data_IF_694911299583
#
_entry.id   IF_694911299583
#
_cell.length_a   1.000
_cell.length_b   1.000
_cell.length_c   1.000
_cell.angle_alpha   90.00
_cell.angle_beta   90.00
_cell.angle_gamma   90.00
#
_symmetry.space_group_name_H-M   'P 1'
#
loop_
_entity.id
_entity.type
_entity.pdbx_description
1 polymer ?
#
# COMPACT_ATOMS: atom_id res chain seq x y z
N UNK A 1 37.98 46.02 -24.42
CA UNK A 1 37.48 47.16 -23.72
C UNK A 1 36.64 46.51 -23.28
N UNK A 2 36.60 45.42 -22.40
CA UNK A 2 35.50 44.35 -21.37
C UNK A 2 35.14 45.11 -20.45
N UNK A 3 33.77 45.55 -20.23
CA UNK A 3 32.94 45.97 -19.04
C UNK A 3 32.62 44.73 -18.57
N UNK A 4 33.60 44.28 -17.29
CA UNK A 4 32.91 43.11 -16.14
C UNK A 4 31.51 44.23 -15.09
N UNK A 5 30.48 42.93 -15.44
CA UNK A 5 29.46 43.58 -14.80
C UNK A 5 29.59 42.80 -13.31
N UNK A 6 29.55 43.58 -12.17
CA UNK A 6 29.93 42.61 -10.60
C UNK A 6 28.57 42.51 -10.32
N UNK A 7 28.39 40.93 -10.04
CA UNK A 7 26.52 40.39 -9.73
C UNK A 7 26.91 40.24 -8.49
N UNK A 8 27.51 40.89 -7.24
CA UNK A 8 27.89 40.35 -6.08
C UNK A 8 26.80 41.13 -5.34
N UNK A 9 25.72 41.87 -5.26
CA UNK A 9 24.94 42.50 -4.25
C UNK A 9 23.48 42.40 -4.29
N UNK A 10 23.27 41.31 -4.92
CA UNK A 10 21.74 41.23 -4.66
C UNK A 10 21.70 39.96 -4.05
N UNK A 11 21.94 38.66 -3.56
CA UNK A 11 22.04 37.07 -2.94
C UNK A 11 21.69 37.85 -1.19
N UNK A 12 20.66 37.98 -1.49
CA UNK A 12 20.02 37.96 0.28
C UNK A 12 19.37 36.32 0.37
N UNK A 13 20.31 35.39 1.10
CA UNK A 13 20.13 34.22 2.12
C UNK A 13 18.42 34.77 2.34
N UNK A 14 17.64 33.15 1.97
CA UNK A 14 16.16 33.18 2.25
C UNK A 14 16.11 32.82 3.50
N UNK A 15 15.38 33.24 4.47
CA UNK A 15 15.63 32.63 5.83
C UNK A 15 14.74 31.23 6.19
N UNK A 16 15.12 30.04 7.27
CA UNK A 16 14.76 29.45 7.42
C UNK A 16 12.94 29.57 7.14
N UNK A 17 12.17 28.49 6.62
CA UNK A 17 10.57 29.05 6.92
C UNK A 17 10.21 29.02 8.32
N UNK A 18 9.30 30.02 8.31
CA UNK A 18 9.36 30.64 9.84
C UNK A 18 7.96 29.44 10.07
N UNK A 19 7.84 29.61 11.54
CA UNK A 19 6.74 29.12 12.64
C UNK A 19 5.57 28.83 11.56
N UNK A 20 4.80 30.04 11.62
CA UNK A 20 3.81 30.07 10.47
C UNK A 20 3.70 29.36 9.10
N UNK A 21 4.70 29.48 8.05
CA UNK A 21 4.92 28.43 7.36
C UNK A 21 4.52 27.24 7.00
N UNK A 22 5.59 26.63 8.28
CA UNK A 22 5.59 25.63 8.83
C UNK A 22 4.07 25.07 9.39
N UNK A 23 3.33 26.01 10.22
CA UNK A 23 2.03 25.29 10.38
C UNK A 23 1.01 25.41 8.66
N UNK A 24 1.04 26.55 8.26
CA UNK A 24 0.45 26.34 7.02
C UNK A 24 0.88 25.10 6.49
N UNK A 25 1.64 24.66 5.88
CA UNK A 25 2.10 23.35 5.29
C UNK A 25 1.94 21.97 6.10
N UNK A 26 1.54 21.93 7.23
CA UNK A 26 1.04 21.14 8.37
C UNK A 26 -0.52 20.97 8.56
N UNK A 27 -0.91 22.00 8.00
CA UNK A 27 -2.75 21.80 7.95
C UNK A 27 -3.22 21.84 6.25
N UNK A 28 -2.26 22.15 5.57
CA UNK A 28 -2.25 21.69 3.82
C UNK A 28 -2.00 20.20 4.32
N UNK A 29 -1.51 19.74 4.70
CA UNK A 29 -0.85 17.92 4.79
C UNK A 29 -2.22 17.37 5.29
N UNK A 30 -2.37 17.95 6.22
CA UNK A 30 -3.55 17.01 7.15
C UNK A 30 -5.08 17.34 6.78
N UNK A 31 -5.58 18.21 5.40
CA UNK A 31 -6.37 18.41 4.60
C UNK A 31 -6.78 17.54 3.54
N UNK A 32 -5.12 16.95 3.39
CA UNK A 32 -5.36 15.75 1.60
C UNK A 32 -4.72 14.39 2.30
N UNK A 33 -5.40 14.59 3.57
CA UNK A 33 -5.47 12.95 4.38
C UNK A 33 -6.45 12.02 3.82
N UNK A 34 -7.30 12.74 3.57
CA UNK A 34 -8.78 12.15 2.81
C UNK A 34 -8.54 11.58 1.63
N UNK A 35 -8.36 10.04 1.42
CA UNK A 35 -8.08 9.21 0.53
C UNK A 35 -9.08 9.29 -0.67
N UNK A 36 -9.37 9.76 -1.83
CA UNK A 36 -10.32 9.61 -2.69
C UNK A 36 -9.27 9.49 -4.40
N UNK A 37 -9.76 7.68 -4.71
CA UNK A 37 -8.72 7.22 -5.52
C UNK A 37 -9.27 6.35 -6.65
N UNK A 38 -8.94 5.99 -7.66
CA UNK A 38 -8.92 5.12 -8.96
C UNK A 38 -8.06 4.87 -9.60
N UNK A 39 -7.99 3.83 -10.76
CA UNK A 39 -7.08 3.48 -11.37
C UNK A 39 -7.51 1.75 -11.72
N UNK A 40 -8.25 1.58 -12.83
CA UNK A 40 -7.66 0.28 -13.96
C UNK A 40 -7.19 1.22 -15.22
N UNK A 41 -7.40 0.78 -16.38
CA UNK A 41 -6.57 1.02 -17.73
C UNK A 41 -6.82 2.93 -17.77
N UNK A 42 -7.97 3.48 -17.16
CA UNK A 42 -8.26 4.60 -16.86
C UNK A 42 -8.01 5.07 -15.39
N UNK A 43 -7.80 6.68 -15.32
CA UNK A 43 -7.33 6.85 -13.82
C UNK A 43 -8.93 7.10 -12.81
N UNK A 44 -9.73 6.34 -13.42
CA UNK A 44 -10.91 6.45 -12.69
C UNK A 44 -11.37 4.83 -12.44
N UNK A 45 -10.52 4.18 -11.91
CA UNK A 45 -11.02 2.62 -11.45
C UNK A 45 -10.68 1.84 -10.62
N UNK A 46 -9.75 2.93 -9.62
CA UNK A 46 -8.69 1.88 -8.47
C UNK A 46 -10.14 1.93 -7.44
N UNK A 47 -10.13 0.92 -7.00
CA UNK A 47 -10.87 0.88 -5.44
C UNK A 47 -9.96 1.87 -4.62
N UNK A 48 -10.53 2.72 -3.15
CA UNK A 48 -9.90 2.65 -2.21
C UNK A 48 -8.99 1.40 -1.51
N UNK A 49 -8.91 0.10 -2.01
CA UNK A 49 -8.38 -0.75 -1.52
C UNK A 49 -7.21 -1.88 -2.74
N UNK A 50 -6.78 -0.83 -3.54
CA UNK A 50 -5.93 -1.63 -4.21
C UNK A 50 -6.58 -2.04 -5.60
N UNK A 51 -6.05 -3.69 -6.06
CA UNK A 51 -6.85 -4.02 -6.73
C UNK A 51 -8.09 -4.78 -6.18
N UNK A 52 -8.48 -4.60 -5.05
CA UNK A 52 -9.85 -5.39 -4.67
C UNK A 52 -10.98 -4.38 -4.64
N UNK A 53 -11.83 -4.90 -5.16
CA UNK A 53 -13.23 -4.33 -5.50
C UNK A 53 -14.27 -4.97 -4.69
N UNK A 54 -14.73 -4.31 -4.05
CA UNK A 54 -15.90 -4.93 -2.65
C UNK A 54 -17.36 -5.76 -3.64
N UNK A 55 -17.38 -6.52 -2.95
CA UNK A 55 -18.21 -7.46 -3.70
C UNK A 55 -19.40 -8.26 -2.48
N UNK A 56 -20.39 -8.91 -3.02
CA UNK A 56 -21.04 -9.81 -1.78
C UNK A 56 -20.77 -10.91 -1.94
N UNK A 57 -21.44 -12.00 -1.04
CA UNK A 57 -20.93 -12.93 -0.45
C UNK A 57 -22.29 -14.06 -1.79
N UNK A 58 -22.90 -13.93 -2.72
CA UNK A 58 -23.76 -14.49 -3.76
C UNK A 58 -23.15 -13.94 -5.26
N UNK A 59 -21.67 -13.38 -5.42
CA UNK A 59 -21.65 -13.55 -6.17
C UNK A 59 -20.57 -14.76 -7.06
N UNK A 60 -20.86 -14.21 -7.98
CA UNK A 60 -20.75 -15.86 -9.02
C UNK A 60 -19.15 -16.22 -9.50
N UNK A 61 -18.15 -15.31 -9.62
CA UNK A 61 -16.93 -15.65 -9.97
C UNK A 61 -16.03 -16.24 -8.96
N UNK A 62 -16.77 -14.99 -7.42
CA UNK A 62 -16.20 -15.73 -6.00
C UNK A 62 -16.66 -17.33 -5.35
N UNK A 63 -18.31 -17.44 -6.03
CA UNK A 63 -18.53 -18.53 -5.55
C UNK A 63 -17.96 -19.89 -6.57
N UNK A 64 -17.41 -19.86 -7.58
CA UNK A 64 -16.44 -20.37 -8.47
C UNK A 64 -15.13 -20.71 -7.90
N UNK A 65 -14.71 -20.00 -7.41
CA UNK A 65 -13.31 -19.75 -6.75
C UNK A 65 -13.34 -20.62 -4.89
N UNK A 66 -14.64 -20.08 -4.36
CA UNK A 66 -14.40 -20.84 -3.17
C UNK A 66 -15.12 -22.41 -3.58
N UNK A 67 -15.54 -22.62 -4.16
CA UNK A 67 -16.14 -23.76 -4.84
C UNK A 67 -14.77 -25.19 -5.25
N UNK A 68 -13.82 -24.15 -5.56
CA UNK A 68 -12.55 -24.74 -5.72
C UNK A 68 -11.67 -24.87 -4.27
N UNK A 69 -11.95 -24.39 -3.57
CA UNK A 69 -11.08 -24.03 -2.46
C UNK A 69 -11.46 -25.02 -0.48
N UNK A 70 -10.36 -25.59 -0.23
CA UNK A 70 -10.06 -26.65 0.66
C UNK A 70 -11.05 -25.99 1.79
N UNK A 71 -11.98 -25.01 2.08
CA UNK A 71 -12.25 -24.11 3.31
C UNK A 71 -13.53 -25.22 3.19
N UNK A 72 -13.58 -25.33 1.36
CA UNK A 72 -15.35 -25.09 1.08
C UNK A 72 -16.25 -26.61 1.83
N UNK A 73 -16.76 -26.94 2.55
CA UNK A 73 -17.42 -28.19 2.78
C UNK A 73 -17.98 -29.19 1.81
N UNK A 74 -18.18 -29.49 1.40
CA UNK A 74 -18.24 -30.72 0.55
C UNK A 74 -19.99 -30.33 -0.07
N UNK A 75 -20.65 -30.69 1.09
CA UNK A 75 -22.02 -30.49 1.14
C UNK A 75 -22.68 -28.90 1.01
N UNK A 76 -21.66 -27.78 0.91
CA UNK A 76 -22.02 -26.34 0.52
C UNK A 76 -21.86 -26.06 -1.03
N UNK A 77 -20.52 -27.25 -1.37
CA UNK A 77 -20.55 -26.92 -3.38
C UNK A 77 -21.91 -26.64 -3.48
N UNK A 78 -21.85 -25.10 -4.95
CA UNK A 78 -23.42 -25.24 -5.27
C UNK A 78 -24.53 -24.32 -4.26
N UNK A 79 -24.11 -23.98 -3.31
CA UNK A 79 -25.19 -23.27 -2.52
C UNK A 79 -24.56 -21.50 -3.16
N UNK A 80 -25.78 -21.08 -2.81
CA UNK A 80 -25.47 -19.74 -3.40
C UNK A 80 -25.25 -18.27 -2.27
N UNK A 81 -24.63 -19.03 -1.27
CA UNK A 81 -23.44 -18.35 -0.66
C UNK A 81 -22.58 -19.28 -0.34
N UNK A 82 -21.42 -18.63 0.13
CA UNK A 82 -19.67 -19.28 0.11
C UNK A 82 -19.42 -19.13 1.63
N UNK A 83 -19.84 -17.78 2.22
CA UNK A 83 -19.66 -17.17 3.50
C UNK A 83 -20.56 -17.60 4.48
N UNK A 84 -19.72 -17.26 5.95
CA UNK A 84 -20.63 -18.26 6.82
C UNK A 84 -21.44 -17.01 7.37
N UNK A 85 -22.60 -16.86 8.39
CA UNK A 85 -23.13 -15.87 9.00
C UNK A 85 -22.59 -14.66 9.96
N UNK A 86 -22.78 -13.88 9.41
CA UNK A 86 -22.17 -12.69 10.45
C UNK A 86 -21.37 -11.44 9.54
N UNK A 87 -20.75 -10.92 9.74
CA UNK A 87 -19.91 -10.24 9.50
C UNK A 87 -18.87 -10.17 8.54
N UNK A 88 -19.03 -9.73 7.60
CA UNK A 88 -18.39 -10.36 6.52
C UNK A 88 -17.35 -8.86 5.54
N UNK A 89 -16.24 -9.07 5.15
CA UNK A 89 -16.07 -8.26 3.81
C UNK A 89 -15.71 -8.87 2.71
N UNK A 90 -16.52 -9.08 1.63
CA UNK A 90 -16.07 -10.10 0.35
C UNK A 90 -15.66 -8.94 -0.51
N UNK A 91 -14.38 -9.07 -1.48
CA UNK A 91 -13.34 -8.62 -1.96
C UNK A 91 -13.08 -9.55 -3.33
N UNK A 92 -13.20 -9.49 -4.22
CA UNK A 92 -12.59 -9.84 -5.93
C UNK A 92 -11.49 -8.58 -6.81
N UNK A 93 -10.76 -9.34 -7.68
CA UNK A 93 -10.11 -8.55 -8.43
C UNK A 93 -11.49 -8.23 -9.21
N UNK A 94 -10.86 -7.38 -10.05
CA UNK A 94 -12.04 -7.11 -11.28
C UNK A 94 -12.12 -8.37 -12.17
N UNK A 95 -11.00 -9.12 -12.66
CA UNK A 95 -11.37 -9.99 -13.64
C UNK A 95 -12.42 -11.40 -12.78
N UNK A 96 -12.36 -11.54 -11.63
CA UNK A 96 -12.83 -12.35 -10.67
C UNK A 96 -12.03 -13.49 -10.57
N UNK A 97 -10.29 -13.42 -10.72
CA UNK A 97 -9.19 -14.56 -10.53
C UNK A 97 -8.81 -14.37 -9.30
N UNK A 98 -8.87 -13.38 -8.60
CA UNK A 98 -9.17 -13.67 -7.08
C UNK A 98 -9.87 -12.97 -5.93
N UNK A 99 -9.96 -13.36 -4.88
CA UNK A 99 -10.97 -13.36 -3.63
C UNK A 99 -10.27 -13.57 -2.68
N UNK A 100 -11.24 -12.81 -1.18
CA UNK A 100 -10.77 -12.81 -0.48
C UNK A 100 -12.29 -12.79 0.43
N UNK A 101 -12.05 -12.97 1.62
CA UNK A 101 -13.13 -12.70 2.82
C UNK A 101 -12.51 -12.34 4.29
N UNK A 102 -12.77 -11.74 4.72
CA UNK A 102 -12.53 -11.00 6.17
C UNK A 102 -14.08 -11.21 6.79
N UNK A 103 -13.97 -11.90 7.87
CA UNK A 103 -14.98 -12.05 9.23
C UNK A 103 -14.78 -11.55 10.47
N UNK A 104 -15.43 -10.38 10.79
CA UNK A 104 -15.25 -9.80 12.02
C UNK A 104 -16.01 -10.20 13.34
N UNK A 105 -15.30 -10.88 14.57
CA UNK A 105 -16.41 -10.75 15.42
C UNK A 105 -15.15 -10.44 16.76
N UNK A 106 -16.19 -9.97 17.78
CA UNK A 106 -15.90 -9.77 19.28
C UNK A 106 -15.84 -11.24 19.96
N UNK A 107 -16.61 -12.01 19.94
CA UNK A 107 -16.66 -12.87 20.67
C UNK A 107 -16.78 -14.76 19.54
N UNK A 108 -15.67 -15.38 20.06
CA UNK A 108 -15.42 -16.35 19.43
C UNK A 108 -15.29 -17.71 21.02
N UNK A 109 -15.37 -19.19 20.32
CA UNK A 109 -15.49 -19.79 21.10
C UNK A 109 -14.03 -21.05 21.39
N UNK A 110 -13.03 -20.24 20.31
CA UNK A 110 -11.55 -20.90 20.33
C UNK A 110 -10.85 -20.19 20.82
N UNK A 111 -10.99 -19.69 22.15
CA UNK A 111 -10.07 -18.34 22.96
C UNK A 111 -9.89 -16.92 21.71
N UNK A 112 -9.78 -16.57 21.04
CA UNK A 112 -9.66 -15.47 19.61
C UNK A 112 -10.81 -14.65 19.99
N UNK A 113 -10.81 -12.56 21.19
CA UNK A 113 -11.55 -12.02 20.93
C UNK A 113 -11.48 -10.61 20.46
N UNK A 114 -12.36 -9.95 19.53
CA UNK A 114 -12.28 -9.27 18.77
C UNK A 114 -11.31 -8.93 18.16
N UNK A 115 -11.03 -9.80 16.83
CA UNK A 115 -10.22 -10.56 15.91
C UNK A 115 -11.27 -10.31 14.55
N UNK A 116 -10.40 -10.28 13.60
CA UNK A 116 -10.45 -10.21 11.75
C UNK A 116 -10.05 -12.16 11.59
N UNK A 117 -11.17 -12.80 10.76
CA UNK A 117 -10.34 -13.93 10.12
C UNK A 117 -10.59 -13.88 8.91
N UNK A 118 -9.54 -14.28 8.24
CA UNK A 118 -9.58 -14.13 7.08
C UNK A 118 -9.90 -15.61 6.36
N UNK A 119 -10.82 -15.98 6.33
CA UNK A 119 -11.71 -17.15 6.30
C UNK A 119 -11.65 -17.63 5.10
N UNK A 120 -11.47 -17.07 3.51
CA UNK A 120 -11.67 -17.18 2.20
C UNK A 120 -9.99 -16.41 1.91
N UNK A 121 -8.96 -17.18 1.40
CA UNK A 121 -8.21 -16.47 -0.19
C UNK A 121 -7.90 -17.48 -0.84
N UNK A 122 -8.08 -16.88 -2.17
CA UNK A 122 -8.02 -17.58 -3.34
C UNK A 122 -7.21 -16.68 -4.38
N UNK A 123 -6.34 -17.22 -5.06
CA UNK A 123 -5.17 -16.65 -6.18
C UNK A 123 -4.87 -16.98 -7.67
N UNK A 124 -5.99 -16.79 -8.22
CA UNK A 124 -5.44 -17.09 -10.15
C UNK A 124 -5.27 -16.41 -10.66
N UNK A 125 -4.76 -15.33 -10.11
CA UNK A 125 -4.88 -14.07 -11.08
C UNK A 125 -2.97 -13.86 -11.09
N UNK A 126 -2.34 -12.97 -11.80
CA UNK A 126 -1.34 -12.28 -11.87
C UNK A 126 -0.50 -11.50 -10.77
N UNK A 127 -1.36 -11.26 -9.55
CA UNK A 127 -0.85 -10.10 -8.64
C UNK A 127 -0.02 -11.04 -8.09
N UNK A 128 1.16 -10.20 -7.34
CA UNK A 128 1.56 -11.28 -6.35
C UNK A 128 0.64 -11.19 -4.62
N UNK A 129 0.41 -12.45 -4.50
CA UNK A 129 -0.35 -13.06 -3.54
C UNK A 129 -0.30 -12.71 -2.15
N UNK A 130 0.74 -12.09 -2.19
CA UNK A 130 1.18 -11.15 -0.49
C UNK A 130 0.93 -9.59 -0.55
N UNK A 131 0.20 -9.21 -1.48
CA UNK A 131 0.46 -7.82 -1.78
C UNK A 131 -1.32 -7.68 -2.01
N UNK A 132 -2.10 -8.96 -2.12
CA UNK A 132 -2.98 -9.33 -2.30
C UNK A 132 -3.45 -9.27 -1.18
N UNK A 133 -2.66 -10.12 0.17
CA UNK A 133 -3.38 -10.18 1.44
C UNK A 133 -3.15 -8.85 2.33
N UNK A 134 -2.63 -8.02 1.90
CA UNK A 134 -2.20 -6.42 2.51
C UNK A 134 -2.92 -5.85 2.49
N UNK A 135 -3.51 -5.72 1.26
CA UNK A 135 -4.64 -4.64 0.52
C UNK A 135 -5.62 -4.91 1.15
N UNK A 136 -5.78 -6.59 1.29
CA UNK A 136 -7.11 -6.99 2.06
C UNK A 136 -7.25 -6.50 3.57
N UNK A 137 -6.24 -6.78 3.91
CA UNK A 137 -5.61 -6.19 6.14
C UNK A 137 -6.19 -4.69 5.71
N UNK A 138 -5.22 -3.98 4.83
CA UNK A 138 -5.95 -2.63 4.57
C UNK A 138 -7.75 -2.10 4.82
N UNK A 139 -8.13 -2.87 3.88
CA UNK A 139 -9.63 -2.35 3.32
C UNK A 139 -10.30 -2.62 4.61
N UNK A 140 -10.09 -4.00 5.10
CA UNK A 140 -10.64 -4.85 6.03
C UNK A 140 -10.22 -3.75 7.78
N UNK A 141 -9.75 -3.28 8.19
CA UNK A 141 -8.94 -2.46 8.74
C UNK A 141 -9.83 -0.90 8.92
N UNK A 142 -9.85 -0.16 7.69
CA UNK A 142 -10.53 0.42 7.25
C UNK A 142 -12.25 0.82 7.54
N UNK A 143 -12.57 -0.77 7.18
CA UNK A 143 -14.38 -1.32 7.57
C UNK A 143 -14.66 -1.46 9.18
N UNK A 144 -13.49 -1.93 9.68
CA UNK A 144 -13.48 -1.77 11.65
C UNK A 144 -13.08 -1.12 12.43
N UNK A 145 -11.72 -0.60 12.05
CA UNK A 145 -10.73 -0.29 12.65
C UNK A 145 -9.65 -1.88 13.26
N UNK A 146 -8.50 -1.25 13.86
CA UNK A 146 -7.58 -2.55 14.04
C UNK A 146 -7.93 -3.61 15.11
N UNK A 147 -8.88 -4.09 15.28
CA UNK A 147 -8.92 -5.26 16.20
C UNK A 147 -7.58 -5.83 16.93
N UNK A 148 -7.93 -5.78 18.34
CA UNK A 148 -7.17 -6.16 19.49
C UNK A 148 -5.99 -7.54 19.58
N UNK A 149 -6.85 -8.50 18.83
CA UNK A 149 -6.51 -9.73 18.75
C UNK A 149 -5.30 -9.57 17.52
N UNK A 150 -5.79 -8.20 16.29
CA UNK A 150 -5.47 -8.84 14.86
C UNK A 150 -6.15 -9.60 13.56
N UNK A 151 -5.49 -9.83 12.69
CA UNK A 151 -5.86 -10.84 12.07
C UNK A 151 -5.13 -12.19 12.09
N UNK A 152 -6.34 -13.04 11.98
CA UNK A 152 -6.33 -14.38 12.05
C UNK A 152 -6.44 -15.33 10.56
N UNK A 153 -5.56 -16.04 10.27
CA UNK A 153 -6.13 -17.49 9.42
C UNK A 153 -5.33 -18.49 9.38
N UNK A 154 -6.41 -19.54 9.36
CA UNK A 154 -6.23 -21.32 9.70
C UNK A 154 -5.93 -21.60 8.27
N UNK A 155 -4.71 -22.38 8.02
CA UNK A 155 -3.81 -23.11 7.21
C UNK A 155 -4.01 -24.32 6.88
N UNK A 156 -4.51 -25.08 5.89
CA UNK A 156 -4.95 -26.44 6.00
C UNK A 156 -3.12 -26.84 5.11
N UNK A 157 -2.44 -26.96 5.64
CA UNK A 157 -0.92 -27.75 4.97
C UNK A 157 -1.25 -28.86 4.31
N UNK A 158 -2.07 -29.76 4.65
CA UNK A 158 -1.77 -30.88 3.65
C UNK A 158 -3.04 -30.80 2.39
N UNK A 159 -3.12 -29.43 2.20
CA UNK A 159 -4.51 -29.36 1.57
C UNK A 159 -3.30 -28.35 0.36
N UNK A 160 -2.35 -28.26 0.39
CA UNK A 160 -1.26 -27.07 -0.03
C UNK A 160 -0.17 -27.55 -0.90
N UNK A 161 0.10 -27.60 -1.99
CA UNK A 161 0.39 -27.99 -2.90
C UNK A 161 2.30 -27.25 -2.68
N UNK A 162 2.41 -26.51 -2.51
CA UNK A 162 3.60 -26.04 -2.28
C UNK A 162 4.60 -26.43 -0.52
N UNK A 163 5.68 -26.09 -1.37
CA UNK A 163 6.43 -27.03 0.33
C UNK A 163 6.62 -25.94 1.36
N UNK A 164 5.98 -24.30 1.39
CA UNK A 164 5.65 -23.82 1.87
C UNK A 164 4.02 -22.95 2.79
N UNK A 165 3.26 -23.41 3.00
CA UNK A 165 2.03 -23.31 3.48
C UNK A 165 2.04 -22.21 4.23
N UNK A 166 1.29 -21.64 3.22
CA UNK A 166 1.08 -20.05 4.33
C UNK A 166 2.05 -18.75 4.10
N UNK A 167 3.17 -19.34 3.18
CA UNK A 167 3.87 -18.25 2.64
C UNK A 167 3.56 -17.22 2.05
N UNK A 168 2.61 -16.48 1.62
CA UNK A 168 1.82 -15.67 1.35
C UNK A 168 1.40 -15.09 2.67
N UNK A 169 0.98 -15.18 3.25
CA UNK A 169 1.10 -14.32 4.51
C UNK A 169 1.79 -14.28 5.47
N UNK A 170 2.87 -15.19 5.43
CA UNK A 170 4.26 -15.15 6.31
C UNK A 170 5.09 -13.46 4.97
N UNK A 171 5.05 -13.40 4.12
CA UNK A 171 5.11 -12.77 3.49
C UNK A 171 4.33 -11.26 3.65
N UNK A 172 3.28 -11.21 4.03
CA UNK A 172 2.25 -9.68 4.40
C UNK A 172 2.65 -10.02 5.79
N UNK A 173 3.63 -10.41 6.74
CA UNK A 173 3.88 -9.93 8.07
C UNK A 173 3.53 -11.06 8.94
N UNK A 174 2.65 -12.05 8.89
CA UNK A 174 1.82 -12.96 9.23
C UNK A 174 2.92 -13.27 10.34
N UNK A 175 2.73 -14.13 11.25
CA UNK A 175 3.66 -15.44 12.01
C UNK A 175 2.41 -16.49 12.26
N UNK A 176 3.21 -17.52 12.64
CA UNK A 176 2.80 -18.95 12.89
C UNK A 176 2.63 -19.13 14.71
N UNK A 177 1.53 -18.87 14.88
CA UNK A 177 1.56 -19.08 16.44
C UNK A 177 0.58 -20.55 17.37
N UNK A 178 0.66 -21.65 16.05
CA UNK A 178 0.31 -22.85 16.47
C UNK A 178 -0.57 -23.64 15.67
N UNK A 179 -1.01 -24.30 16.03
CA UNK A 179 -2.13 -25.81 15.51
C UNK A 179 -3.45 -25.95 15.98
N UNK A 180 -4.52 -25.90 15.45
CA UNK A 180 -5.88 -26.33 15.90
C UNK A 180 -5.74 -27.66 16.40
N UNK A 181 -5.96 -28.08 17.55
CA UNK A 181 -5.91 -29.73 18.20
C UNK A 181 -6.85 -30.34 17.49
N UNK A 182 -8.10 -30.43 17.13
CA UNK A 182 -8.76 -30.93 16.18
C UNK A 182 -8.48 -31.36 14.79
N UNK A 183 -8.21 -30.30 13.95
CA UNK A 183 -8.14 -30.13 12.43
C UNK A 183 -6.18 -30.59 11.85
N UNK A 184 -5.74 -29.99 12.82
CA UNK A 184 -4.18 -29.73 12.67
C UNK A 184 -3.94 -28.75 12.18
N UNK A 185 -4.72 -27.64 11.65
CA UNK A 185 -4.84 -26.28 10.79
C UNK A 185 -3.12 -25.80 11.34
N UNK A 186 -2.71 -25.05 10.68
CA UNK A 186 -1.23 -23.95 10.94
C UNK A 186 -2.34 -22.68 11.35
N UNK A 187 -1.89 -22.34 12.40
CA UNK A 187 -2.60 -21.02 13.00
C UNK A 187 -1.52 -19.66 12.38
N UNK A 188 -1.97 -18.58 11.70
CA UNK A 188 -0.81 -17.34 11.41
C UNK A 188 -1.86 -16.64 11.96
N UNK A 189 -1.19 -15.57 13.04
CA UNK A 189 -1.74 -14.20 13.38
C UNK A 189 -0.50 -13.13 12.47
N UNK A 190 -1.28 -11.93 12.64
CA UNK A 190 -0.83 -10.49 12.38
C UNK A 190 -1.30 -9.48 13.36
N UNK A 191 -0.58 -9.73 14.33
CA UNK A 191 -0.73 -8.21 15.26
C UNK A 191 -0.46 -7.10 15.57
N UNK A 192 -1.80 -6.48 16.08
CA UNK A 192 -2.32 -5.11 16.07
C UNK A 192 -0.99 -4.43 15.50
N UNK A 193 0.26 -3.94 16.14
CA UNK A 193 1.70 -3.31 15.87
C UNK A 193 2.30 -3.59 14.48
N UNK A 194 1.95 -4.85 14.40
CA UNK A 194 2.42 -5.49 13.03
C UNK A 194 1.33 -5.14 11.59
N UNK A 195 0.50 -4.75 11.80
CA UNK A 195 -1.07 -4.42 10.85
C UNK A 195 -0.76 -2.89 11.07
N UNK A 196 0.05 -2.34 11.54
CA UNK A 196 0.23 -0.47 11.58
C UNK A 196 1.58 -0.68 10.38
N UNK A 197 2.81 -1.32 11.03
CA UNK A 197 3.34 -1.51 10.48
C UNK A 197 3.53 -1.81 8.64
N UNK A 198 2.31 -2.65 8.63
CA UNK A 198 2.40 -3.25 7.06
C UNK A 198 1.26 -2.62 6.38
N UNK A 199 0.74 -1.45 7.22
CA UNK A 199 -0.04 -0.71 6.64
C UNK A 199 0.35 0.68 5.97
N UNK A 200 1.88 1.16 7.08
CA UNK A 200 2.23 2.10 6.71
C UNK A 200 2.66 2.40 4.78
N UNK A 201 3.57 1.34 4.51
CA UNK A 201 3.63 0.93 3.43
C UNK A 201 2.78 1.83 1.91
N UNK A 202 1.26 1.07 2.45
CA UNK A 202 0.08 1.46 1.75
C UNK A 202 -0.23 2.63 2.09
N UNK A 203 -0.50 3.25 3.07
CA UNK A 203 -0.58 4.74 3.67
C UNK A 203 0.89 5.54 2.29
N UNK A 204 1.78 5.35 2.04
CA UNK A 204 2.78 6.22 1.55
C UNK A 204 2.50 5.74 0.24
N UNK A 205 1.90 4.69 -0.19
CA UNK A 205 1.68 4.66 -1.49
C UNK A 205 0.05 5.31 -1.77
N UNK A 206 -0.57 5.41 -1.07
CA UNK A 206 -1.75 7.00 -1.11
C UNK A 206 -1.40 7.85 -0.96
N UNK A 207 -0.29 8.53 -0.49
CA UNK A 207 -0.11 9.84 -0.21
C UNK A 207 0.88 10.18 -1.82
N UNK A 208 1.91 9.32 -2.59
CA UNK A 208 1.98 9.78 -3.55
C UNK A 208 1.32 9.94 -4.72
N UNK A 209 0.69 8.62 -4.57
CA UNK A 209 -0.65 9.29 -5.35
C UNK A 209 -1.19 10.38 -5.35
N UNK A 210 -1.93 11.11 -4.30
CA UNK A 210 -2.60 11.92 -3.75
C UNK A 210 -1.49 13.19 -4.34
N UNK A 211 -0.53 13.16 -4.22
CA UNK A 211 0.04 14.42 -4.30
C UNK A 211 0.90 14.10 -5.88
N UNK A 212 0.87 12.91 -6.54
CA UNK A 212 0.70 13.11 -7.81
C UNK A 212 -0.78 13.89 -8.86
N UNK A 213 -1.47 13.47 -8.51
CA UNK A 213 -3.30 14.28 -8.69
C UNK A 213 -2.93 15.93 -8.44
N UNK A 214 -2.42 16.33 -7.10
CA UNK A 214 -1.97 17.87 -6.86
C UNK A 214 -1.06 18.13 -7.85
N UNK A 215 -0.37 17.66 -7.97
CA UNK A 215 0.71 18.08 -8.87
C UNK A 215 0.69 18.60 -10.24
N UNK A 216 -0.51 17.45 -10.83
CA UNK A 216 -1.44 17.83 -12.17
C UNK A 216 -2.28 18.95 -12.48
N UNK A 217 -3.23 18.63 -10.95
CA UNK A 217 -3.62 20.21 -11.13
C UNK A 217 -2.82 21.52 -10.89
N UNK A 218 -2.24 21.89 -9.98
CA UNK A 218 -1.49 22.63 -9.94
C UNK A 218 -0.57 23.15 -11.51
N UNK A 219 -0.17 22.26 -12.48
CA UNK A 219 0.47 22.35 -13.63
C UNK A 219 -0.89 22.70 -14.44
N UNK A 220 -1.47 22.01 -14.26
CA UNK A 220 -3.05 22.72 -15.12
C UNK A 220 -3.53 24.00 -15.09
N UNK A 221 -3.40 24.35 -13.59
CA UNK A 221 -3.81 25.49 -13.28
C UNK A 221 -2.58 26.95 -13.66
N UNK A 222 -1.68 26.06 -14.26
CA UNK A 222 0.12 27.47 -14.48
C UNK A 222 0.53 27.87 -12.85
N UNK A 223 0.35 26.67 -11.72
CA UNK A 223 0.69 27.32 -10.51
C UNK A 223 1.94 26.78 -10.27
N UNK A 224 3.07 26.98 -10.84
CA UNK A 224 4.31 26.51 -10.96
C UNK A 224 4.77 25.70 -9.97
N UNK A 225 5.63 26.65 -8.97
CA UNK A 225 5.71 26.96 -7.09
C UNK A 225 4.99 26.15 -6.50
N UNK A 226 3.33 25.64 -6.75
CA UNK A 226 2.80 24.85 -6.15
C UNK A 226 3.41 23.93 -6.68
N UNK A 227 3.13 23.31 -7.64
CA UNK A 227 3.98 22.14 -8.81
C UNK A 227 4.83 21.35 -7.92
N UNK A 228 6.04 22.42 -7.54
CA UNK A 228 7.67 22.31 -7.27
C UNK A 228 7.28 21.88 -6.00
N UNK A 229 6.68 22.46 -5.08
CA UNK A 229 6.57 22.36 -3.34
C UNK A 229 5.64 20.92 -3.50
N UNK A 230 4.87 20.32 -4.06
CA UNK A 230 4.18 19.44 -3.70
C UNK A 230 4.97 18.16 -4.28
N UNK A 231 5.85 18.62 -5.61
CA UNK A 231 7.01 17.82 -6.20
C UNK A 231 8.10 17.36 -4.70
N UNK A 232 8.89 18.24 -4.35
CA UNK A 232 9.28 17.97 -2.50
C UNK A 232 8.59 16.98 -2.08
N UNK A 233 7.62 17.11 -1.30
CA UNK A 233 6.71 16.48 -0.55
C UNK A 233 6.58 15.24 -0.90
N UNK A 234 6.36 14.93 -2.81
CA UNK A 234 6.72 13.58 -3.35
C UNK A 234 7.84 13.06 -2.92
N UNK A 235 9.46 13.75 -3.39
CA UNK A 235 10.40 12.80 -3.25
C UNK A 235 10.50 12.54 -1.74
N UNK A 236 10.20 13.34 -0.62
CA UNK A 236 10.04 13.15 0.74
C UNK A 236 9.74 11.86 1.47
N UNK A 237 8.32 11.50 0.31
CA UNK A 237 7.47 10.50 1.21
C UNK A 237 7.68 9.31 0.49
N UNK A 238 8.59 9.24 -0.74
CA UNK A 238 9.07 8.36 -1.58
C UNK A 238 10.49 7.40 -0.88
N UNK A 239 11.38 8.63 -0.04
CA UNK A 239 12.71 8.29 0.13
C UNK A 239 11.75 7.78 1.46
N UNK A 240 10.87 8.15 2.47
CA UNK A 240 10.21 6.97 3.41
C UNK A 240 9.52 5.61 2.94
N UNK A 241 9.36 5.74 2.03
CA UNK A 241 9.00 4.07 1.26
C UNK A 241 9.70 3.39 1.24
N UNK A 242 11.17 4.31 1.00
CA UNK A 242 12.44 3.34 0.18
C UNK A 242 13.14 2.53 1.20
N UNK A 243 13.16 3.91 2.33
CA UNK A 243 13.53 3.35 3.63
C UNK A 243 12.83 2.85 4.52
N UNK A 244 11.84 2.56 4.33
CA UNK A 244 10.86 1.45 4.83
C UNK A 244 11.05 0.21 4.80
N UNK A 245 10.60 -0.10 3.45
CA UNK A 245 11.35 -1.34 2.52
C UNK A 245 12.63 -1.78 2.66
N UNK A 246 13.73 -0.80 3.08
CA UNK A 246 14.98 -0.82 3.08
C UNK A 246 15.16 -2.03 4.57
N UNK A 247 14.33 -1.63 5.60
CA UNK A 247 14.68 -1.76 6.68
C UNK A 247 13.41 -3.51 6.93
N UNK A 248 12.48 -3.25 6.24
CA UNK A 248 12.25 -4.82 6.07
C UNK A 248 12.98 -5.65 5.50
N UNK A 249 13.89 -5.28 4.34
CA UNK A 249 14.74 -6.14 4.03
C UNK A 249 16.23 -6.82 4.81
N UNK A 250 16.36 -5.50 5.62
CA UNK A 250 17.58 -5.53 6.61
C UNK A 250 17.12 -6.41 8.09
N UNK A 251 15.67 -6.54 8.31
CA UNK A 251 15.33 -7.02 8.89
C UNK A 251 15.25 -8.73 8.79
N UNK A 252 14.52 -8.93 7.56
CA UNK A 252 14.53 -9.96 7.07
C UNK A 252 15.91 -11.17 6.86
N UNK A 253 16.77 -10.55 6.33
CA UNK A 253 17.72 -11.08 6.19
C UNK A 253 19.11 -10.51 7.11
N UNK A 254 19.23 -11.09 7.86
CA UNK A 254 20.10 -10.55 9.03
C UNK A 254 21.55 -10.58 8.33
N UNK A 255 21.48 -10.41 6.91
CA UNK A 255 23.17 -10.43 5.61
C UNK A 255 23.00 -9.44 4.78
N UNK A 256 22.28 -8.12 5.08
CA UNK A 256 22.01 -7.13 3.74
C UNK A 256 23.13 -5.72 4.13
N UNK A 257 24.11 -6.47 3.71
CA UNK A 257 25.50 -5.19 4.01
C UNK A 257 25.95 -4.95 2.58
N UNK A 258 25.41 -4.60 1.68
CA UNK A 258 25.73 -4.83 -0.58
C UNK A 258 24.51 -4.25 -1.02
N UNK A 259 23.31 -3.72 -0.16
CA UNK A 259 22.51 -2.92 -1.50
C UNK A 259 22.96 -1.64 -1.78
N UNK A 260 23.37 -1.36 -2.71
CA UNK A 260 23.49 0.80 -3.42
C UNK A 260 22.58 0.61 -4.38
N UNK A 261 21.61 1.05 -4.00
CA UNK A 261 20.15 1.58 -4.63
C UNK A 261 20.59 1.99 -5.98
N UNK A 262 20.46 1.35 -7.20
CA UNK A 262 20.69 1.86 -8.58
C UNK A 262 19.18 2.36 -9.03
N UNK A 263 19.16 3.49 -9.53
CA UNK A 263 18.68 4.29 -10.21
C UNK A 263 18.61 6.01 -9.88
N UNK A 264 19.11 6.72 -10.64
CA UNK A 264 19.59 8.18 -10.87
C UNK A 264 18.25 9.11 -10.92
N UNK A 265 17.58 10.05 -9.87
CA UNK A 265 16.84 11.17 -9.63
C UNK A 265 16.43 10.85 -11.13
N UNK A 266 17.02 11.73 -12.20
CA UNK A 266 16.23 11.63 -13.83
C UNK A 266 16.21 10.43 -13.77
N UNK A 267 16.14 9.07 -13.80
CA UNK A 267 15.79 8.24 -14.44
C UNK A 267 13.95 7.95 -14.05
N UNK A 268 14.06 8.34 -12.79
CA UNK A 268 12.09 8.50 -12.19
C UNK A 268 11.50 9.51 -13.34
N UNK A 269 12.03 10.88 -13.09
CA UNK A 269 11.41 11.61 -14.03
C UNK A 269 11.13 10.99 -15.42
N UNK A 270 11.66 10.58 -16.24
CA UNK A 270 11.51 10.15 -17.15
C UNK A 270 10.16 9.11 -17.55
N UNK A 271 10.57 7.97 -16.20
CA UNK A 271 9.09 7.50 -16.31
C UNK A 271 7.64 7.90 -15.88
N UNK A 272 7.43 8.99 -15.40
CA UNK A 272 6.54 9.57 -14.54
C UNK A 272 5.83 10.86 -15.89
N UNK A 273 6.93 11.12 -16.96
CA UNK A 273 5.85 11.84 -17.96
C UNK A 273 6.38 10.77 -19.99
N UNK A 274 4.83 10.39 -19.98
CA UNK A 274 4.67 9.44 -20.94
C UNK A 274 5.99 10.28 -21.95
N UNK A 275 5.85 10.99 -22.60
CA UNK A 275 6.83 11.95 -23.76
C UNK A 275 7.65 11.89 -23.41
N UNK A 276 8.34 11.50 -22.13
CA UNK A 276 10.02 11.95 -22.13
C UNK A 276 9.78 13.91 -21.89
N UNK A 277 9.01 14.56 -21.38
CA UNK A 277 8.54 16.10 -21.43
C UNK A 277 8.88 16.45 -20.36
N UNK A 278 9.68 17.13 -20.03
CA UNK A 278 10.15 17.58 -18.58
C UNK A 278 10.49 19.32 -18.91
N UNK A 279 9.31 20.34 -18.09
CA UNK A 279 9.37 21.50 -18.77
C UNK A 279 10.79 22.00 -18.52
N UNK A 280 11.56 23.13 -19.18
CA UNK A 280 12.62 23.66 -19.17
C UNK A 280 13.26 24.42 -17.65
N UNK A 281 11.66 25.06 -17.25
CA UNK A 281 11.69 25.41 -16.02
C UNK A 281 11.68 24.68 -15.01
N UNK A 282 11.48 23.29 -14.96
CA UNK A 282 11.77 22.42 -13.81
C UNK A 282 13.84 21.93 -13.55
N UNK A 283 14.00 21.69 -15.02
CA UNK A 283 15.12 21.35 -15.35
C UNK A 283 16.36 22.35 -14.61
N UNK A 284 16.21 23.60 -14.84
CA UNK A 284 16.94 25.03 -14.50
C UNK A 284 17.02 24.80 -13.03
N UNK A 285 15.89 24.53 -12.48
CA UNK A 285 15.59 24.30 -10.58
C UNK A 285 16.46 23.22 -10.14
N UNK A 286 16.73 22.16 -11.25
CA UNK A 286 17.52 21.12 -10.61
C UNK A 286 18.93 20.81 -10.42
N UNK A 287 18.98 21.81 -12.01
CA UNK A 287 20.98 22.20 -12.10
C UNK A 287 21.19 23.28 -10.43
N UNK A 288 20.32 24.14 -10.30
CA UNK A 288 21.07 24.81 -9.02
C UNK A 288 20.99 23.72 -7.59
N UNK A 289 20.12 22.86 -7.79
CA UNK A 289 20.01 22.16 -6.33
C UNK A 289 21.49 21.26 -6.22
N UNK A 290 21.96 20.85 -7.21
CA UNK A 290 22.97 19.86 -6.99
C UNK A 290 24.30 20.62 -7.13
N UNK A 291 24.28 21.70 -7.37
CA UNK A 291 25.80 22.96 -7.43
C UNK A 291 25.69 23.53 -6.13
N UNK A 292 24.66 23.49 -5.14
CA UNK A 292 24.75 23.15 -4.01
C UNK A 292 25.16 22.49 -2.86
N UNK A 293 24.95 21.87 -3.05
CA UNK A 293 26.00 20.20 -2.19
C UNK A 293 27.51 20.47 -2.57
N UNK A 294 28.17 20.95 -3.40
CA UNK A 294 29.38 20.84 -3.64
C UNK A 294 30.20 21.94 -2.76
N UNK A 295 29.58 22.83 -1.93
CA UNK A 295 30.19 23.61 -0.95
C UNK A 295 30.36 23.74 0.67
#
# INVERSE_FOLDING_TARGET
>A
MQMTFDYNQDLKVKNPPTKQEKQKLNKSISLFTQPVLSFGENEEENGEYGPWIITNKCDRDMLRLADCHYSRARKSIGSSQFTRPGKNLVLRTEIGDAGWVSWYSKKRDDHFKDVIECTFFRNESRYLSSDLVKWAVYASVQRWGIPSEGFITFVKDDAIQSTNPGSNYIHAGFKKVGRTKVRNLTILQLLPNQIEESLHDIRLIHQLFSVRQLIHVALTDGELEEAINIYRLAKTIEAGLREQKSDIARRKLHKWDSFVPNEEPMDFLHHMFTDNWIPEEMLCLFEDENNSEEW
#
